data_IF_969796532475
#
_entry.id   IF_969796532475
#
_cell.length_a   1.000
_cell.length_b   1.000
_cell.length_c   1.000
_cell.angle_alpha   90.00
_cell.angle_beta   90.00
_cell.angle_gamma   90.00
#
_symmetry.space_group_name_H-M   'P 1'
#
loop_
_entity.id
_entity.type
_entity.pdbx_description
1 polymer ?
#
# COMPACT_ATOMS: atom_id res chain seq x y z
N UNK A 1 -10.37 15.91 -19.14
CA UNK A 1 -9.57 16.21 -18.20
C UNK A 1 -10.01 15.59 -17.02
N UNK A 2 -10.56 14.39 -16.25
CA UNK A 2 -10.57 14.27 -15.07
C UNK A 2 -9.71 13.87 -14.77
N UNK A 3 -9.12 14.90 -13.35
CA UNK A 3 -8.90 14.75 -11.97
C UNK A 3 -9.45 14.09 -11.46
N UNK A 4 -9.59 12.51 -10.91
CA UNK A 4 -9.70 11.57 -10.13
C UNK A 4 -9.19 12.08 -8.67
N UNK A 5 -9.95 12.51 -7.86
CA UNK A 5 -9.62 13.62 -6.42
C UNK A 5 -9.27 12.06 -5.97
N UNK A 6 -8.45 11.18 -5.51
CA UNK A 6 -8.07 9.76 -5.38
C UNK A 6 -8.50 9.90 -3.61
N UNK A 7 -9.50 10.09 -3.25
CA UNK A 7 -9.88 9.26 -1.82
C UNK A 7 -9.33 8.08 -2.33
N UNK A 8 -8.71 8.16 -1.09
CA UNK A 8 -7.59 6.39 -0.80
C UNK A 8 -8.45 5.43 -0.77
N UNK A 9 -9.18 4.57 -1.86
CA UNK A 9 -10.17 3.89 -1.52
C UNK A 9 -9.68 2.57 -1.06
N UNK A 10 -10.05 1.95 0.15
CA UNK A 10 -9.64 1.08 0.73
C UNK A 10 -8.97 0.01 -0.79
N UNK A 11 -7.91 -0.85 0.02
CA UNK A 11 -7.12 -2.11 -0.44
C UNK A 11 -8.03 -2.97 -0.87
N UNK A 12 -8.00 -3.87 -1.99
CA UNK A 12 -8.98 -4.93 -2.42
C UNK A 12 -8.23 -5.98 -2.32
N UNK A 13 -9.04 -7.05 -2.91
CA UNK A 13 -8.17 -8.05 -3.33
C UNK A 13 -7.50 -8.14 -4.26
N UNK A 14 -7.93 -7.26 -5.58
CA UNK A 14 -7.35 -6.96 -6.63
C UNK A 14 -6.05 -6.17 -6.67
N UNK A 15 -5.82 -6.17 -5.45
CA UNK A 15 -4.20 -5.04 -4.89
C UNK A 15 -3.52 -6.23 -5.40
N UNK A 16 -2.16 -5.64 -5.91
CA UNK A 16 -1.16 -6.72 -5.62
C UNK A 16 0.02 -5.96 -5.76
N UNK A 17 0.51 -6.66 -4.39
CA UNK A 17 2.51 -6.23 -4.55
C UNK A 17 2.91 -6.13 -5.50
N UNK A 18 3.60 -5.25 -5.88
CA UNK A 18 4.69 -4.93 -6.55
C UNK A 18 5.74 -5.76 -6.75
N UNK A 19 6.48 -6.70 -5.70
CA UNK A 19 7.27 -7.11 -5.48
C UNK A 19 7.49 -8.50 -6.05
N UNK A 20 5.99 -9.08 -5.42
CA UNK A 20 5.74 -10.70 -5.38
C UNK A 20 4.13 -11.17 -6.08
N UNK A 21 3.45 -9.69 -6.46
CA UNK A 21 2.07 -9.93 -6.96
C UNK A 21 0.83 -10.62 -6.20
N UNK A 22 1.63 -11.28 -4.58
CA UNK A 22 0.42 -11.38 -3.61
C UNK A 22 -0.71 -10.11 -3.23
N UNK A 23 -1.68 -10.43 -2.68
CA UNK A 23 -2.39 -9.59 -2.26
C UNK A 23 -1.89 -8.24 -1.29
N UNK A 24 -2.05 -6.99 -1.58
CA UNK A 24 -1.57 -5.68 -1.02
C UNK A 24 -2.66 -5.52 0.33
N UNK A 25 -1.55 -4.91 1.45
CA UNK A 25 -2.20 -4.67 2.26
C UNK A 25 -1.28 -3.14 2.69
N UNK A 26 -0.52 -2.63 2.29
CA UNK A 26 -0.09 -1.61 2.86
C UNK A 26 -0.12 -0.66 1.33
N UNK A 27 -0.05 0.28 0.96
CA UNK A 27 -0.04 1.31 0.05
C UNK A 27 0.52 2.80 0.56
N UNK A 28 1.92 2.60 -0.44
CA UNK A 28 2.70 3.79 0.17
C UNK A 28 2.97 4.62 -1.10
N UNK A 29 2.09 6.03 -0.40
CA UNK A 29 2.26 7.45 -1.39
C UNK A 29 3.44 8.14 -1.49
N UNK A 30 4.72 8.09 -2.66
CA UNK A 30 5.46 8.71 -2.85
C UNK A 30 5.63 10.43 -2.99
N UNK A 31 6.73 10.95 -2.52
CA UNK A 31 7.13 12.26 -2.55
C UNK A 31 6.93 12.95 -3.78
N UNK A 32 7.15 11.77 -4.72
CA UNK A 32 7.91 11.89 -6.17
C UNK A 32 6.26 12.10 -7.01
N UNK A 33 5.49 11.49 -6.20
CA UNK A 33 4.27 10.73 -6.82
C UNK A 33 4.10 9.76 -7.15
N UNK A 34 3.01 9.15 -7.40
CA UNK A 34 2.36 7.80 -7.80
C UNK A 34 2.44 7.07 -6.27
N UNK A 35 2.31 5.48 -6.36
CA UNK A 35 1.95 4.96 -5.08
C UNK A 35 2.57 3.27 -5.47
N UNK A 36 3.09 3.03 -4.19
CA UNK A 36 3.65 1.69 -3.90
C UNK A 36 2.94 0.82 -3.29
N UNK A 37 2.52 -0.46 -3.85
CA UNK A 37 1.43 -1.60 -3.05
C UNK A 37 2.56 -2.52 -2.37
N UNK A 38 2.53 -3.21 -1.23
CA UNK A 38 3.29 -4.15 -0.80
C UNK A 38 2.23 -5.21 -0.13
N UNK A 39 2.29 -6.10 -0.23
CA UNK A 39 1.75 -7.37 0.70
C UNK A 39 2.42 -7.27 2.61
N UNK A 40 1.86 -7.38 3.39
CA UNK A 40 1.83 -7.33 4.46
C UNK A 40 3.38 -7.83 5.28
N UNK A 41 4.14 -8.95 4.52
CA UNK A 41 5.72 -9.38 4.47
C UNK A 41 6.05 -8.20 4.03
N UNK A 42 6.50 -7.88 2.76
CA UNK A 42 7.24 -6.71 2.70
C UNK A 42 7.04 -5.20 2.53
N UNK A 43 5.89 -5.24 3.14
CA UNK A 43 5.84 -3.87 3.50
C UNK A 43 6.19 -3.42 5.09
N UNK A 44 6.69 -4.79 5.73
CA UNK A 44 7.58 -4.98 6.72
C UNK A 44 9.05 -4.95 6.74
N UNK A 45 9.70 -5.77 5.57
CA UNK A 45 10.80 -5.81 5.32
C UNK A 45 11.30 -4.71 4.67
N UNK A 46 10.60 -3.87 3.98
CA UNK A 46 11.10 -2.28 3.68
C UNK A 46 10.62 -1.28 4.40
N UNK A 47 9.77 -1.81 5.42
CA UNK A 47 8.91 -0.49 5.82
C UNK A 47 9.78 0.92 6.77
N UNK A 48 10.88 0.80 7.01
CA UNK A 48 11.72 1.79 7.24
C UNK A 48 12.25 2.96 6.18
N UNK A 49 12.72 2.38 5.28
CA UNK A 49 12.93 2.83 4.07
C UNK A 49 11.64 3.71 3.07
N UNK A 50 9.80 2.65 3.68
CA UNK A 50 9.00 3.45 2.91
C UNK A 50 8.56 4.44 3.38
N UNK A 51 8.76 4.85 5.02
CA UNK A 51 8.94 5.93 5.50
C UNK A 51 9.92 7.49 5.61
N UNK A 52 11.14 6.97 4.62
CA UNK A 52 11.65 8.29 3.83
C UNK A 52 11.14 8.55 3.01
N UNK A 53 10.79 7.77 1.77
CA UNK A 53 10.71 8.02 0.71
C UNK A 53 8.82 7.89 0.48
N UNK A 54 7.71 7.89 1.36
CA UNK A 54 6.17 8.05 0.93
C UNK A 54 5.88 9.28 2.01
N UNK A 55 5.20 9.67 0.84
CA UNK A 55 4.36 10.78 1.90
C UNK A 55 3.56 10.56 2.16
N UNK A 56 2.77 9.37 2.94
CA UNK A 56 1.87 8.96 3.17
C UNK A 56 2.08 7.21 3.09
N UNK A 57 1.65 6.69 4.25
CA UNK A 57 1.11 5.40 4.19
C UNK A 57 -0.28 4.78 4.61
N UNK A 58 -0.86 3.95 3.83
CA UNK A 58 -1.95 3.39 4.40
C UNK A 58 -1.84 1.84 4.90
N UNK A 59 -1.95 1.49 6.03
CA UNK A 59 -2.02 0.26 6.50
C UNK A 59 -2.93 -0.17 6.96
N UNK A 60 -3.49 -1.29 6.22
CA UNK A 60 -4.61 -2.56 6.03
C UNK A 60 -4.08 -3.71 6.71
N UNK A 61 -2.95 -3.99 6.95
CA UNK A 61 -2.61 -5.30 7.91
C UNK A 61 -3.51 -5.90 8.65
N UNK A 62 -4.39 -5.05 9.75
CA UNK A 62 -5.41 -5.75 10.35
C UNK A 62 -6.00 -6.00 9.77
N UNK A 63 -6.30 -6.45 8.52
CA UNK A 63 -7.69 -7.20 7.74
C UNK A 63 -7.20 -8.37 7.77
N UNK A 64 -6.14 -8.94 7.84
CA UNK A 64 -5.55 -10.69 7.66
C UNK A 64 -6.44 -11.08 9.27
N UNK A 65 -6.05 -10.18 10.13
CA UNK A 65 -6.59 -10.93 11.75
C UNK A 65 -8.32 -10.95 11.76
N UNK A 66 -8.76 -10.04 10.97
CA UNK A 66 -9.86 -9.68 11.07
C UNK A 66 -11.30 -11.39 10.40
N UNK A 67 -10.23 -11.90 9.70
CA UNK A 67 -10.32 -12.63 8.94
C UNK A 67 -11.06 -14.28 9.61
N UNK A 68 -11.30 -13.80 10.48
CA UNK A 68 -10.97 -15.35 11.47
C UNK A 68 -12.36 -15.67 12.20
#
# INVERSE_FOLDING_TARGET
MTTAVATSSPLTSEDRCDRCGAQAYVRAELHSGGELLFCAHHAREHGEKLKEIASSITDETHKLTEKS
#
